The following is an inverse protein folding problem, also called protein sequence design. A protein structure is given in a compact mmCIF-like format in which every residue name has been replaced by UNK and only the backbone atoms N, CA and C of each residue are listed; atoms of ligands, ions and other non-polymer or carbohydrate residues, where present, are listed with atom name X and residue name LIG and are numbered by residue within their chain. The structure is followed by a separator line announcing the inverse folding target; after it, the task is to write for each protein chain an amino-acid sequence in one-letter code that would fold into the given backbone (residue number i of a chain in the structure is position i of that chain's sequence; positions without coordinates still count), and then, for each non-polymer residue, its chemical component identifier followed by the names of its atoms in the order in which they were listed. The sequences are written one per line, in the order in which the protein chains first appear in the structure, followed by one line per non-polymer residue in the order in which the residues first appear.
data_IF_613682346225
#
_entry.id   IF_613682346225
#
_cell.length_a   1.000
_cell.length_b   1.000
_cell.length_c   1.000
_cell.angle_alpha   90.00
_cell.angle_beta   90.00
_cell.angle_gamma   90.00
#
_symmetry.space_group_name_H-M   'P 1'
#
loop_
_entity.id
_entity.type
_entity.pdbx_description
1 polymer ?
#
# COMPACT_ATOMS: atom_id res chain seq x y z
N UNK A 1 1.03 -7.00 -12.07
CA UNK A 1 2.01 -8.34 -12.33
C UNK A 1 1.63 -8.46 -14.15
N UNK A 2 2.36 -8.87 -14.76
CA UNK A 2 2.73 -9.41 -16.12
C UNK A 2 1.37 -9.85 -16.49
N UNK A 3 0.62 -10.49 -15.65
CA UNK A 3 -0.58 -11.43 -16.31
C UNK A 3 -1.45 -11.60 -14.94
N UNK A 4 -3.15 -11.16 -15.45
CA UNK A 4 -4.07 -11.35 -14.84
C UNK A 4 -3.85 -12.67 -13.73
N UNK A 5 -4.38 -11.79 -12.19
CA UNK A 5 -4.49 -13.32 -10.97
C UNK A 5 -3.25 -14.30 -11.14
N UNK A 6 -2.22 -13.44 -11.33
CA UNK A 6 -0.69 -13.98 -10.76
C UNK A 6 0.08 -13.52 -9.20
N UNK A 7 0.60 -13.99 -8.87
CA UNK A 7 1.38 -13.48 -7.11
C UNK A 7 1.53 -12.19 -7.75
N UNK A 8 1.27 -11.22 -6.68
CA UNK A 8 1.14 -9.73 -7.22
C UNK A 8 2.61 -9.24 -6.60
N UNK A 9 3.54 -8.74 -7.61
CA UNK A 9 4.81 -7.85 -8.08
C UNK A 9 4.98 -7.02 -6.91
N UNK A 10 4.12 -5.82 -6.46
CA UNK A 10 4.15 -5.05 -5.68
C UNK A 10 2.64 -4.67 -5.21
N UNK A 11 2.18 -4.25 -3.91
CA UNK A 11 1.52 -3.80 -3.14
C UNK A 11 1.63 -2.44 -3.00
N UNK A 12 0.59 -1.27 -2.83
CA UNK A 12 0.55 -0.27 -2.54
C UNK A 12 -0.78 -0.12 -1.51
N UNK A 13 -1.03 -0.08 -0.28
CA UNK A 13 -1.89 0.01 0.41
C UNK A 13 -2.10 2.21 0.52
N UNK A 14 -3.31 2.54 0.71
CA UNK A 14 -3.86 4.21 1.08
C UNK A 14 -4.60 3.93 2.17
N UNK A 15 -4.90 4.27 3.11
CA UNK A 15 -5.40 5.06 3.61
C UNK A 15 -6.90 5.77 3.30
N UNK A 16 -8.03 4.94 3.18
CA UNK A 16 -9.07 5.99 2.54
C UNK A 16 -9.95 6.59 3.21
N UNK A 17 -10.87 7.67 3.28
CA UNK A 17 -11.77 8.11 4.01
C UNK A 17 -13.09 7.72 4.22
N UNK A 18 -13.55 7.38 3.00
CA UNK A 18 -14.74 7.03 2.33
C UNK A 18 -14.44 6.17 1.31
N UNK A 19 -15.48 5.28 1.31
CA UNK A 19 -15.41 4.28 -0.19
C UNK A 19 -16.57 5.14 -1.56
N UNK A 20 -16.47 6.65 -1.31
CA UNK A 20 -17.27 7.65 -2.29
C UNK A 20 -16.38 7.79 -3.28
N UNK A 21 -16.71 8.03 -4.47
CA UNK A 21 -16.44 8.52 -5.65
C UNK A 21 -15.33 9.52 -5.84
N UNK A 22 -15.60 10.74 -5.13
CA UNK A 22 -14.73 11.79 -4.93
C UNK A 22 -13.31 11.30 -4.34
N UNK A 23 -13.45 10.46 -3.39
CA UNK A 23 -12.28 10.42 -2.39
C UNK A 23 -11.28 9.02 -3.81
N UNK A 24 -12.04 7.89 -4.05
CA UNK A 24 -11.08 7.90 -5.52
C UNK A 24 -11.01 8.21 -6.12
N UNK A 25 -11.55 9.21 -6.74
CA UNK A 25 -10.90 10.33 -7.60
C UNK A 25 -9.68 10.94 -7.05
N UNK A 26 -9.71 11.55 -5.89
CA UNK A 26 -8.71 11.96 -5.21
C UNK A 26 -7.29 10.74 -4.73
N UNK A 27 -8.04 9.89 -4.61
CA UNK A 27 -6.67 8.52 -4.71
C UNK A 27 -5.93 8.14 -5.94
N UNK A 28 -6.55 8.47 -7.09
CA UNK A 28 -6.13 7.89 -8.22
C UNK A 28 -5.50 9.05 -8.80
N UNK A 29 -5.30 10.24 -8.75
CA UNK A 29 -4.61 11.47 -8.98
C UNK A 29 -2.97 11.42 -8.88
N UNK A 30 -2.82 10.54 -7.61
CA UNK A 30 -1.69 10.05 -7.32
C UNK A 30 -0.97 8.46 -7.60
N UNK A 31 -2.06 8.02 -8.77
CA UNK A 31 -1.42 6.65 -9.35
C UNK A 31 -0.95 7.03 -10.99
N UNK A 32 -0.32 6.65 -11.72
CA UNK A 32 0.22 7.02 -13.05
C UNK A 32 -0.53 5.59 -13.66
N UNK A 33 -1.47 5.75 -14.59
CA UNK A 33 -1.95 5.08 -15.33
C UNK A 33 -2.55 5.64 -16.31
N UNK A 34 -2.34 4.52 -17.81
CA UNK A 34 -3.05 5.16 -18.84
C UNK A 34 -4.23 4.37 -19.90
N UNK A 35 -3.96 4.62 -20.89
CA UNK A 35 -5.18 3.62 -21.74
C UNK A 35 -5.33 2.24 -21.47
N UNK A 36 -3.43 1.68 -22.00
CA UNK A 36 -2.92 0.15 -21.90
C UNK A 36 -3.00 -0.11 -20.48
N UNK A 37 -3.22 0.39 -19.36
CA UNK A 37 -3.37 -0.31 -18.11
C UNK A 37 -4.70 -0.95 -18.10
N UNK A 38 -4.42 -1.73 -17.05
CA UNK A 38 -5.69 -3.05 -16.67
C UNK A 38 -6.11 -2.56 -15.26
N UNK A 39 -7.18 -2.06 -15.18
CA UNK A 39 -8.10 -1.79 -13.36
C UNK A 39 -8.77 -2.91 -13.39
N UNK A 40 -8.59 -3.17 -12.08
CA UNK A 40 -9.66 -4.72 -12.02
C UNK A 40 -10.32 -3.96 -10.74
N UNK A 41 -11.79 -4.45 -10.29
CA UNK A 41 -12.46 -4.05 -9.05
C UNK A 41 -13.64 -4.95 -8.86
N UNK A 42 -14.19 -4.92 -7.94
CA UNK A 42 -15.11 -5.50 -7.25
C UNK A 42 -16.66 -5.21 -7.26
N UNK A 43 -17.21 -4.40 -8.54
CA UNK A 43 -18.12 -4.11 -8.74
C UNK A 43 -18.51 -2.75 -8.46
N UNK A 44 -17.66 -2.20 -7.19
CA UNK A 44 -17.98 -0.69 -7.12
C UNK A 44 -18.38 0.15 -8.32
N UNK A 45 -19.19 0.75 -8.36
CA UNK A 45 -19.78 1.61 -9.03
C UNK A 45 -18.59 3.15 -8.96
N UNK A 46 -18.08 3.41 -7.97
CA UNK A 46 -17.15 4.59 -7.76
C UNK A 46 -15.92 4.75 -8.77
N UNK A 47 -15.76 3.33 -9.47
CA UNK A 47 -14.70 2.95 -10.29
C UNK A 47 -14.94 3.43 -11.92
N UNK A 48 -16.60 3.25 -11.95
CA UNK A 48 -17.25 3.95 -13.14
C UNK A 48 -16.61 4.64 -14.39
N UNK A 49 -16.11 5.67 -13.45
CA UNK A 49 -15.43 6.94 -14.43
C UNK A 49 -14.30 6.63 -14.85
N UNK A 50 -13.94 5.74 -14.67
CA UNK A 50 -12.29 5.33 -15.46
C UNK A 50 -12.64 4.63 -16.45
N UNK A 51 -13.74 3.76 -16.89
CA UNK A 51 -13.85 3.29 -18.05
C UNK A 51 -13.26 3.98 -19.72
N UNK A 52 -13.18 5.35 -19.61
CA UNK A 52 -13.16 5.68 -20.42
C UNK A 52 -11.44 5.94 -20.73
N UNK A 53 -10.85 5.85 -19.84
CA UNK A 53 -9.23 6.33 -19.30
C UNK A 53 -8.14 5.20 -19.05
N UNK A 54 -8.87 4.09 -19.26
CA UNK A 54 -8.39 2.60 -18.54
C UNK A 54 -9.53 1.27 -19.24
N UNK A 55 -8.18 -0.08 -19.38
CA UNK A 55 -9.33 -1.05 -19.45
C UNK A 55 -9.57 -1.76 -18.08
N UNK A 56 -10.71 -0.65 -18.15
CA UNK A 56 -11.52 -1.50 -16.42
C UNK A 56 -12.28 -2.83 -16.66
N UNK A 57 -11.78 -4.08 -16.01
CA UNK A 57 -12.64 -4.87 -15.66
C UNK A 57 -13.50 -4.74 -14.13
N UNK A 58 -14.53 -4.09 -14.13
CA UNK A 58 -15.19 -3.93 -12.97
C UNK A 58 -16.78 -5.44 -13.27
N UNK A 59 -16.23 -6.57 -11.90
CA UNK A 59 -17.53 -7.62 -11.58
C UNK A 59 -17.19 -7.78 -10.95
N UNK A 60 -18.54 -8.59 -9.98
CA UNK A 60 -19.09 -8.57 -8.97
C UNK A 60 -18.42 -10.05 -8.81
N UNK A 61 -17.76 -10.28 -7.64
CA UNK A 61 -16.77 -11.25 -7.31
C UNK A 61 -17.46 -12.39 -6.60
N UNK A 62 -17.33 -13.79 -7.56
CA UNK A 62 -17.99 -15.05 -6.95
C UNK A 62 -16.72 -15.39 -5.88
N UNK A 63 -16.73 -15.58 -4.89
CA UNK A 63 -15.95 -16.00 -3.92
C UNK A 63 -15.84 -18.12 -3.75
N UNK A 64 -16.99 -18.70 -4.39
CA UNK A 64 -16.63 -19.85 -4.71
C UNK A 64 -15.48 -20.68 -5.94
N UNK A 65 -15.37 -19.26 -6.75
CA UNK A 65 -14.27 -19.44 -7.51
C UNK A 65 -12.57 -19.79 -6.95
N UNK A 66 -12.42 -20.97 -7.22
CA UNK A 66 -11.01 -20.97 -6.35
C UNK A 66 -9.68 -19.63 -7.04
N UNK A 67 -9.70 -19.02 -7.97
CA UNK A 67 -9.00 -18.38 -8.92
C UNK A 67 -9.66 -17.00 -8.97
N UNK A 68 -10.56 -16.52 -8.31
CA UNK A 68 -11.12 -15.70 -8.39
C UNK A 68 -10.44 -14.10 -8.35
N UNK A 69 -10.77 -13.18 -8.73
CA UNK A 69 -10.13 -11.61 -9.66
C UNK A 69 -9.16 -11.23 -8.19
N UNK A 70 -10.13 -11.45 -7.19
CA UNK A 70 -9.42 -10.86 -5.93
C UNK A 70 -8.57 -11.95 -5.13
N UNK A 71 -8.93 -12.79 -5.27
CA UNK A 71 -7.93 -14.11 -4.40
C UNK A 71 -6.52 -13.54 -3.94
N UNK A 72 -5.51 -13.00 -4.52
CA UNK A 72 -4.10 -12.22 -3.94
C UNK A 72 -4.64 -11.56 -2.94
N UNK A 73 -5.47 -10.30 -3.40
CA UNK A 73 -5.83 -9.38 -2.66
C UNK A 73 -6.48 -9.46 -1.26
N UNK A 74 -7.34 -10.36 -0.54
CA UNK A 74 -7.86 -11.85 0.00
C UNK A 74 -6.71 -11.97 0.66
N UNK A 75 -5.55 -12.76 -0.20
CA UNK A 75 -4.35 -13.08 1.16
C UNK A 75 -4.21 -12.25 1.76
N UNK A 76 -3.54 -10.85 1.03
CA UNK A 76 -2.60 -10.06 2.05
C UNK A 76 -3.34 -9.27 2.86
N UNK A 77 -4.67 -9.03 2.86
CA UNK A 77 -5.54 -8.72 3.61
C UNK A 77 -5.50 -9.51 5.07
N UNK A 78 -5.71 -10.89 4.70
CA UNK A 78 -5.63 -11.92 5.86
C UNK A 78 -4.36 -11.78 6.79
N UNK A 79 -3.26 -11.82 5.78
CA UNK A 79 -1.96 -11.86 6.29
C UNK A 79 -1.50 -10.96 7.20
N UNK A 80 -1.98 -9.22 6.67
CA UNK A 80 -1.81 -8.25 7.73
C UNK A 80 -2.57 -8.27 8.95
N UNK A 81 -3.85 -9.03 8.96
CA UNK A 81 -4.98 -9.04 9.83
C UNK A 81 -4.09 -10.06 10.88
N UNK A 82 -3.64 -10.97 10.53
CA UNK A 82 -2.43 -12.06 11.12
C UNK A 82 -1.59 -11.23 11.65
N UNK A 83 -0.84 -10.57 11.00
CA UNK A 83 0.44 -9.50 11.63
C UNK A 83 0.16 -8.76 12.61
N UNK A 84 -1.39 -7.96 12.49
CA UNK A 84 -1.93 -7.08 13.76
C UNK A 84 -2.35 -7.43 14.78
N UNK A 85 -2.97 -9.22 14.59
CA UNK A 85 -3.65 -9.94 15.98
C UNK A 85 -2.60 -10.46 16.28
N UNK A 86 -1.10 -11.15 15.48
CA UNK A 86 -0.34 -11.73 16.08
C UNK A 86 1.12 -10.98 17.02
N UNK A 87 1.54 -10.12 15.32
CA UNK A 87 2.89 -9.23 16.21
C UNK A 87 2.39 -8.50 16.70
N UNK A 88 1.49 -7.35 15.84
CA UNK A 88 1.07 -6.02 16.74
C UNK A 88 0.03 -6.14 17.67
N UNK A 89 -0.04 -7.29 18.36
CA UNK A 89 -1.10 -7.47 19.24
C UNK A 89 -0.81 -6.46 20.73
N UNK A 90 -1.76 -5.07 21.09
CA UNK A 90 -1.89 -4.75 22.02
C UNK A 90 -1.05 -3.02 21.44
N UNK A 91 -0.56 -2.98 20.44
CA UNK A 91 -0.50 -2.15 20.07
C UNK A 91 -1.43 -0.72 19.87
N UNK A 92 -1.08 0.31 19.85
CA UNK A 92 -2.22 1.25 20.08
C UNK A 92 -2.57 2.00 18.57
N UNK A 93 -3.98 2.39 18.71
CA UNK A 93 -4.59 2.05 17.05
C UNK A 93 -4.32 3.37 15.88
N UNK A 94 -3.34 4.30 16.74
CA UNK A 94 -2.77 5.40 16.14
C UNK A 94 -1.87 5.19 15.30
N UNK A 95 -0.65 4.12 15.92
CA UNK A 95 0.27 3.26 15.32
C UNK A 95 -0.31 2.62 13.86
N UNK A 96 -1.31 2.14 13.35
CA UNK A 96 -1.97 1.02 12.91
C UNK A 96 -1.55 1.52 10.73
N UNK A 97 -1.58 2.68 10.47
CA UNK A 97 -0.87 3.11 9.42
C UNK A 97 0.23 2.77 9.22
N UNK A 98 1.23 3.07 9.97
CA UNK A 98 2.54 2.40 10.02
C UNK A 98 3.07 1.38 9.68
N UNK A 99 2.41 0.45 10.38
CA UNK A 99 2.43 -1.08 10.29
C UNK A 99 1.87 -1.72 8.61
N UNK A 100 0.76 -0.99 8.48
CA UNK A 100 0.40 -1.17 7.06
C UNK A 100 1.38 -0.61 6.01
N UNK A 101 1.78 0.55 5.90
CA UNK A 101 2.97 0.69 5.04
C UNK A 101 4.44 0.02 5.17
N UNK A 102 4.68 -0.63 6.42
CA UNK A 102 5.78 -1.76 6.62
C UNK A 102 5.29 -3.15 6.17
N UNK A 103 3.99 -3.03 5.98
CA UNK A 103 3.60 -4.70 5.50
C UNK A 103 3.88 -4.33 4.00
N UNK A 104 3.65 -3.01 3.35
CA UNK A 104 3.66 -2.54 1.84
C UNK A 104 5.15 -2.58 1.77
N UNK A 105 6.31 -2.43 2.06
CA UNK A 105 7.29 -1.97 1.94
C UNK A 105 8.02 -3.74 2.36
N UNK A 106 7.86 -4.64 3.12
CA UNK A 106 8.21 -5.68 3.24
C UNK A 106 8.23 -6.14 2.11
N UNK A 107 6.87 -6.71 1.73
CA UNK A 107 6.17 -6.90 0.87
C UNK A 107 7.28 -6.81 -0.64
N UNK A 108 7.31 -5.40 -1.57
CA UNK A 108 7.74 -4.85 -2.36
C UNK A 108 9.36 -5.37 -2.10
N UNK A 109 10.28 -5.50 -0.84
CA UNK A 109 11.24 -5.77 -0.91
C UNK A 109 11.55 -7.13 -0.78
N UNK A 110 10.77 -8.07 -0.75
CA UNK A 110 10.63 -9.23 0.01
C UNK A 110 12.00 -10.58 -0.85
N UNK A 111 12.55 -9.90 -2.04
CA UNK A 111 13.24 -10.57 -2.79
C UNK A 111 14.38 -10.00 -2.91
N UNK A 112 14.67 -8.78 -2.10
CA UNK A 112 16.60 -8.43 -1.87
C UNK A 112 17.02 -8.53 -0.82
N UNK A 113 16.76 -9.70 0.28
CA UNK A 113 17.36 -10.35 0.84
C UNK A 113 18.34 -10.02 1.80
N UNK A 114 19.90 -10.18 1.76
CA UNK A 114 20.68 -9.90 2.79
C UNK A 114 21.35 -8.16 1.94
N UNK A 115 21.13 -7.82 0.08
CA UNK A 115 21.28 -6.44 0.24
C UNK A 115 20.14 -5.44 0.87
N UNK A 116 19.29 -5.91 0.78
CA UNK A 116 18.03 -4.84 1.76
C UNK A 116 19.24 -3.71 2.90
N UNK A 117 19.52 -5.13 3.68
CA UNK A 117 20.66 -4.88 5.23
C UNK A 117 22.02 -3.76 4.61
N UNK A 118 22.57 -4.28 3.68
CA UNK A 118 23.56 -3.74 3.03
C UNK A 118 23.50 -1.88 2.34
N UNK A 119 21.98 -2.09 1.84
CA UNK A 119 21.49 -1.15 1.27
C UNK A 119 20.81 -0.06 2.31
N UNK A 120 20.34 -0.51 3.47
CA UNK A 120 20.26 0.45 4.75
C UNK A 120 21.48 0.79 5.63
N UNK A 121 22.76 0.11 5.94
CA UNK A 121 23.70 0.45 6.04
C UNK A 121 24.43 1.37 5.29
N UNK A 122 24.35 1.53 3.92
CA UNK A 122 24.43 2.48 3.32
C UNK A 122 24.05 3.42 3.09
N UNK A 123 22.71 3.38 3.50
CA UNK A 123 22.34 4.73 4.14
C UNK A 123 22.30 5.61 5.31
N UNK A 124 22.52 4.52 6.21
CA UNK A 124 22.54 5.32 7.27
C UNK A 124 24.22 5.34 7.60
N UNK A 125 25.26 4.64 6.76
CA UNK A 125 26.62 5.98 6.49
C UNK A 125 27.11 6.59 6.26
N UNK A 126 25.74 7.34 4.92
CA UNK A 126 25.57 8.56 4.48
C UNK A 126 24.47 9.18 5.03
N UNK A 127 24.26 8.73 6.02
CA UNK A 127 23.41 9.62 6.77
C UNK A 127 24.23 10.77 8.19
N UNK A 128 24.90 11.56 8.00
CA UNK A 128 25.34 11.90 8.92
C UNK A 128 25.21 11.61 10.71
N UNK A 129 25.75 11.42 11.25
CA UNK A 129 25.47 10.81 12.62
C UNK A 129 24.66 11.87 13.16
N UNK A 130 23.29 11.39 13.11
CA UNK A 130 22.21 12.02 13.48
C UNK A 130 22.11 11.90 15.19
N UNK A 131 22.74 13.08 15.86
CA UNK A 131 22.64 13.34 17.43
C UNK A 131 20.89 13.11 17.60
N UNK A 132 20.83 12.86 19.14
CA UNK A 132 19.30 13.23 19.43
C UNK A 132 18.66 13.92 19.50
N UNK A 133 19.39 15.10 19.22
CA UNK A 133 19.30 16.79 19.13
C UNK A 133 18.53 16.71 18.12
N UNK A 134 19.28 16.95 16.74
CA UNK A 134 18.85 16.98 15.56
C UNK A 134 17.72 16.18 15.01
N UNK A 135 17.76 14.50 15.72
CA UNK A 135 16.35 13.43 15.27
C UNK A 135 15.05 14.49 15.79
N UNK A 136 15.24 14.83 17.10
CA UNK A 136 13.72 15.51 17.86
C UNK A 136 13.81 16.74 17.03
N UNK A 137 14.60 17.53 16.55
CA UNK A 137 14.47 19.15 16.00
C UNK A 137 13.77 18.67 14.40
N UNK A 138 14.63 17.47 13.85
CA UNK A 138 13.33 17.12 12.31
C UNK A 138 12.35 16.72 12.56
N UNK A 139 11.99 16.09 13.54
CA UNK A 139 11.00 15.01 13.52
C UNK A 139 9.87 16.41 14.00
N UNK A 140 9.99 17.61 15.19
CA UNK A 140 9.34 18.88 15.35
C UNK A 140 9.07 19.37 13.87
N UNK A 141 10.29 19.86 13.53
CA UNK A 141 9.89 20.28 11.93
C UNK A 141 8.44 20.00 11.06
N UNK A 142 8.96 18.39 10.86
CA UNK A 142 8.21 17.57 10.03
C UNK A 142 6.80 17.66 10.77
N UNK A 143 6.58 17.46 11.70
CA UNK A 143 4.91 17.39 12.25
C UNK A 143 4.25 18.53 12.55
N UNK A 144 5.24 19.83 12.27
CA UNK A 144 4.30 20.80 12.21
C UNK A 144 4.53 21.44 10.73
N UNK A 145 4.86 20.84 9.91
CA UNK A 145 4.20 20.97 8.22
C UNK A 145 3.45 20.36 7.81
N UNK A 146 3.10 19.78 8.52
CA UNK A 146 1.53 18.60 8.12
C UNK A 146 0.09 19.29 8.40
N UNK A 147 0.47 20.35 9.39
CA UNK A 147 -0.36 21.17 10.30
C UNK A 147 -0.96 22.27 9.46
N UNK A 148 -0.61 22.49 8.45
CA UNK A 148 -1.16 23.60 7.35
C UNK A 148 -1.74 22.84 5.77
#
# INVERSE_FOLDING_TARGET
TDQLNNYPNRIKLLQVKSENKEEVKRLMKHIYYDKDTTICTDGDPAYHYLKDRVHLINRVIDYKESDHLMYWINIQISNIKSNIDGIYHGIAKKYINGYIQEHAWRFNHRYRGFKLMFSMMRIISYSIVMTRKMLKDYYNKASVSDGL
#
